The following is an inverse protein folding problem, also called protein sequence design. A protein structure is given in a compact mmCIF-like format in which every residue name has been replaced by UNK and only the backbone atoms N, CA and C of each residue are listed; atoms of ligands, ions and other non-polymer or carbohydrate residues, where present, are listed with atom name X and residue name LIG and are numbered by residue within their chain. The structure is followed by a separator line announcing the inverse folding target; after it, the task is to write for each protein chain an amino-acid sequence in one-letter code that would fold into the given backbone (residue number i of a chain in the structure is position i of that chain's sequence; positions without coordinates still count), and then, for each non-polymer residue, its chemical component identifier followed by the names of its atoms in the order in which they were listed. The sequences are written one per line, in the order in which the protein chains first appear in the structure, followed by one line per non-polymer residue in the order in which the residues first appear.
data_IF_006774437890
#
_entry.id   IF_006774437890
#
_cell.length_a   1.000
_cell.length_b   1.000
_cell.length_c   1.000
_cell.angle_alpha   90.00
_cell.angle_beta   90.00
_cell.angle_gamma   90.00
#
_symmetry.space_group_name_H-M   'P 1'
#
loop_
_entity.id
_entity.type
_entity.pdbx_description
1 polymer ?
#
# COMPACT_ATOMS: atom_id res chain seq x y z
N UNK A 1 -86.10 -20.33 52.15
CA UNK A 1 -85.70 -19.09 52.22
C UNK A 1 -84.69 -19.61 50.76
N UNK A 2 -85.12 -18.83 49.39
CA UNK A 2 -83.96 -18.41 48.53
C UNK A 2 -84.09 -17.28 48.32
N UNK A 3 -82.56 -17.01 48.62
CA UNK A 3 -81.89 -15.23 48.45
C UNK A 3 -81.83 -15.24 46.89
N UNK A 4 -83.10 -14.33 46.06
CA UNK A 4 -82.73 -14.07 44.93
C UNK A 4 -81.75 -13.01 44.80
N UNK A 5 -80.47 -13.49 43.85
CA UNK A 5 -79.54 -12.05 43.37
C UNK A 5 -80.23 -11.23 41.98
N UNK A 6 -80.94 -10.30 42.77
CA UNK A 6 -80.71 -9.50 41.34
C UNK A 6 -79.91 -8.12 40.96
N UNK A 7 -79.00 -9.60 39.89
CA UNK A 7 -77.62 -8.60 39.15
C UNK A 7 -78.44 -7.76 38.10
N UNK A 8 -78.77 -6.68 38.81
CA UNK A 8 -78.61 -5.43 37.92
C UNK A 8 -77.50 -5.29 37.21
N UNK A 9 -77.40 -5.83 35.80
CA UNK A 9 -76.75 -5.32 34.58
C UNK A 9 -77.11 -4.45 34.18
N UNK A 10 -76.73 -3.40 34.53
CA UNK A 10 -77.00 -1.56 33.85
C UNK A 10 -77.10 -2.01 32.22
N UNK A 11 -77.82 -2.58 31.31
CA UNK A 11 -77.59 -2.29 30.33
C UNK A 11 -77.94 -1.00 29.52
N UNK A 12 -77.40 -0.27 29.43
CA UNK A 12 -77.15 1.07 28.99
C UNK A 12 -77.30 1.22 27.68
N UNK A 13 -78.99 0.52 26.82
CA UNK A 13 -78.85 0.51 25.29
C UNK A 13 -78.91 1.45 25.08
N UNK A 14 -78.36 2.31 25.11
CA UNK A 14 -78.06 3.77 24.49
C UNK A 14 -77.56 2.78 23.04
N UNK A 15 -77.57 3.05 21.89
CA UNK A 15 -77.17 2.31 20.29
C UNK A 15 -76.06 3.93 20.24
N UNK A 16 -74.77 3.22 19.89
CA UNK A 16 -73.50 4.53 19.00
C UNK A 16 -74.59 5.85 18.36
N UNK A 17 -74.36 6.81 18.42
CA UNK A 17 -75.06 7.39 17.69
C UNK A 17 -74.42 7.69 16.23
N UNK A 18 -74.81 8.28 15.22
CA UNK A 18 -74.20 7.91 14.26
C UNK A 18 -72.82 9.20 13.79
N UNK A 19 -73.29 10.43 14.17
CA UNK A 19 -72.51 11.39 14.79
C UNK A 19 -71.01 11.01 15.47
N UNK A 20 -71.36 9.50 16.25
CA UNK A 20 -70.37 9.42 17.01
C UNK A 20 -69.17 8.79 16.38
N UNK A 21 -70.25 7.68 15.70
CA UNK A 21 -69.33 6.63 14.97
C UNK A 21 -68.56 7.41 13.92
N UNK A 22 -69.30 8.41 13.19
CA UNK A 22 -68.97 9.41 12.05
C UNK A 22 -67.14 10.46 12.92
N UNK A 23 -67.63 10.82 13.84
CA UNK A 23 -66.39 11.19 14.82
C UNK A 23 -65.49 10.44 15.29
N UNK A 24 -65.29 9.10 15.65
CA UNK A 24 -64.53 7.80 15.71
C UNK A 24 -64.07 7.42 14.91
N UNK A 25 -64.84 7.33 13.28
CA UNK A 25 -63.97 7.30 11.41
C UNK A 25 -62.71 8.43 11.29
N UNK A 26 -63.61 9.42 12.20
CA UNK A 26 -62.52 10.53 11.54
C UNK A 26 -61.23 10.70 12.52
N UNK A 27 -61.21 10.26 13.42
CA UNK A 27 -60.36 10.27 14.13
C UNK A 27 -59.21 9.17 13.71
N UNK A 28 -60.32 7.70 13.59
CA UNK A 28 -59.51 6.76 13.13
C UNK A 28 -58.63 6.84 11.61
N UNK A 29 -59.03 7.54 10.81
CA UNK A 29 -58.44 7.79 9.66
C UNK A 29 -57.00 8.71 10.03
N UNK A 30 -57.23 9.85 11.00
CA UNK A 30 -56.33 10.82 11.16
C UNK A 30 -55.09 9.90 12.17
N UNK A 31 -55.60 8.89 12.27
CA UNK A 31 -54.32 8.04 13.45
C UNK A 31 -53.48 7.37 12.32
N UNK A 32 -54.31 6.83 11.32
CA UNK A 32 -53.57 5.57 10.61
C UNK A 32 -52.75 6.54 9.63
N UNK A 33 -53.36 7.97 9.49
CA UNK A 33 -52.58 8.52 7.95
C UNK A 33 -50.89 8.92 8.91
N UNK A 34 -51.23 9.47 10.15
CA UNK A 34 -49.91 9.67 11.31
C UNK A 34 -49.43 8.31 11.73
N UNK A 35 -49.53 7.22 11.70
CA UNK A 35 -48.99 6.24 11.91
C UNK A 35 -48.52 5.91 10.78
N UNK A 36 -48.65 5.32 9.70
CA UNK A 36 -48.41 5.45 8.15
C UNK A 36 -46.97 6.60 7.87
N UNK A 37 -47.39 7.75 8.04
CA UNK A 37 -46.45 8.55 7.77
C UNK A 37 -44.61 8.48 8.83
N UNK A 38 -45.11 7.64 10.44
CA UNK A 38 -44.11 7.80 11.17
C UNK A 38 -43.13 6.59 10.77
N UNK A 39 -44.19 5.36 10.40
CA UNK A 39 -43.79 4.13 9.57
C UNK A 39 -42.89 4.09 8.44
N UNK A 40 -43.26 5.17 7.62
CA UNK A 40 -42.72 5.45 6.53
C UNK A 40 -41.72 5.82 6.60
N UNK A 41 -41.62 7.21 7.44
CA UNK A 41 -40.13 7.48 7.57
C UNK A 41 -39.45 7.15 8.68
N UNK A 42 -39.45 6.41 9.35
CA UNK A 42 -38.58 5.27 9.99
C UNK A 42 -38.34 4.14 8.85
N UNK A 43 -38.91 3.96 7.63
CA UNK A 43 -38.30 2.91 7.40
C UNK A 43 -37.26 3.28 6.20
N UNK A 44 -38.06 4.71 5.59
CA UNK A 44 -36.57 5.40 4.50
C UNK A 44 -35.32 5.36 5.79
N UNK A 45 -35.74 5.87 6.75
CA UNK A 45 -34.67 6.93 7.38
C UNK A 45 -33.49 4.99 7.21
N UNK A 46 -34.12 4.43 8.07
CA UNK A 46 -33.79 3.45 8.27
C UNK A 46 -32.78 2.45 7.26
N UNK A 47 -33.61 2.56 6.11
CA UNK A 47 -33.04 2.10 4.56
C UNK A 47 -31.54 3.09 4.18
N UNK A 48 -31.52 4.49 4.60
CA UNK A 48 -30.92 5.56 3.93
C UNK A 48 -29.33 5.54 5.41
N UNK A 49 -29.59 5.26 6.26
CA UNK A 49 -29.02 4.86 7.35
C UNK A 49 -27.95 4.08 7.15
N UNK A 50 -28.75 2.94 7.25
CA UNK A 50 -28.44 1.32 6.37
C UNK A 50 -27.25 1.28 5.31
N UNK A 51 -27.56 2.34 4.38
CA UNK A 51 -26.79 2.06 2.95
C UNK A 51 -25.47 3.01 3.42
N UNK A 52 -25.54 4.34 4.01
CA UNK A 52 -24.75 5.19 3.91
C UNK A 52 -23.15 4.24 5.18
N UNK A 53 -23.75 3.85 6.26
CA UNK A 53 -22.54 3.01 6.72
C UNK A 53 -22.21 1.68 6.12
N UNK A 54 -22.65 1.33 5.41
CA UNK A 54 -22.25 0.14 4.52
C UNK A 54 -21.53 0.79 3.37
N UNK A 55 -21.67 2.22 3.02
CA UNK A 55 -20.56 2.77 2.47
C UNK A 55 -19.66 3.05 2.71
N UNK A 56 -19.66 3.95 4.02
CA UNK A 56 -18.49 4.54 5.22
C UNK A 56 -17.88 3.05 5.38
N UNK A 57 -18.34 1.81 5.89
CA UNK A 57 -17.57 0.83 5.72
C UNK A 57 -16.65 0.51 4.76
N UNK A 58 -17.35 0.22 3.54
CA UNK A 58 -16.57 0.07 2.23
C UNK A 58 -15.02 0.89 2.39
N UNK A 59 -15.48 2.37 2.58
CA UNK A 59 -14.39 3.20 2.41
C UNK A 59 -13.28 3.00 3.27
N UNK A 60 -13.71 2.77 4.71
CA UNK A 60 -12.63 1.99 5.52
C UNK A 60 -12.27 0.59 5.17
N UNK A 61 -12.74 -0.19 4.95
CA UNK A 61 -12.35 -1.36 4.19
C UNK A 61 -11.25 -1.17 3.38
N UNK A 62 -11.69 -0.44 2.32
CA UNK A 62 -10.36 0.21 0.85
C UNK A 62 -9.42 0.79 1.35
N UNK A 63 -9.25 1.72 2.69
CA UNK A 63 -8.21 2.12 2.92
C UNK A 63 -7.35 1.74 4.06
N UNK A 64 -7.89 0.89 4.55
CA UNK A 64 -7.34 -0.32 6.02
C UNK A 64 -6.74 -1.19 4.70
N UNK A 65 -7.03 -1.62 3.55
CA UNK A 65 -6.23 -2.60 2.80
C UNK A 65 -5.16 -2.00 1.79
N UNK A 66 -4.79 -0.76 1.22
CA UNK A 66 -3.87 -0.10 0.93
C UNK A 66 -3.22 0.15 2.16
N UNK A 67 -3.44 0.65 3.08
CA UNK A 67 -2.61 1.19 4.12
C UNK A 67 -1.69 -0.07 4.46
N UNK A 68 -2.60 -1.46 4.89
CA UNK A 68 -1.80 -2.54 4.73
C UNK A 68 -0.75 -2.88 4.36
N UNK A 69 -1.17 -2.95 2.89
CA UNK A 69 -0.04 -2.75 2.13
C UNK A 69 1.24 -2.24 1.74
N UNK A 70 1.05 -1.48 1.88
CA UNK A 70 2.21 0.38 2.18
C UNK A 70 2.76 0.14 3.37
N UNK A 71 2.34 -0.43 4.61
CA UNK A 71 3.15 -0.42 5.58
C UNK A 71 4.25 -1.51 5.90
N UNK A 72 3.48 -2.60 4.51
CA UNK A 72 4.40 -3.86 4.61
C UNK A 72 5.11 -4.27 3.04
N UNK A 73 5.42 -2.54 2.61
CA UNK A 73 6.21 -3.21 0.93
C UNK A 73 7.53 -3.94 1.64
N UNK A 74 8.22 -4.57 0.40
CA UNK A 74 9.02 -5.68 0.68
C UNK A 74 10.42 -4.51 0.13
N UNK A 75 11.50 -4.36 0.84
CA UNK A 75 12.61 -4.19 -0.10
C UNK A 75 13.91 -4.55 1.23
N UNK A 76 15.09 -5.47 0.26
CA UNK A 76 15.85 -5.96 0.99
C UNK A 76 16.49 -4.47 1.83
N UNK A 77 16.83 -3.35 1.33
CA UNK A 77 17.41 -2.49 1.98
C UNK A 77 17.29 -1.86 2.86
N UNK A 78 15.97 -2.29 4.02
CA UNK A 78 16.13 -2.33 5.17
C UNK A 78 16.79 -2.76 6.20
N UNK A 79 17.60 -4.00 5.56
CA UNK A 79 18.53 -4.72 6.59
C UNK A 79 20.28 -5.20 5.54
N UNK A 80 20.07 -4.61 4.49
CA UNK A 80 21.74 -4.25 4.00
C UNK A 80 21.67 -3.49 2.78
N UNK A 81 23.14 -3.07 2.24
CA UNK A 81 23.02 -2.12 1.74
C UNK A 81 23.05 -2.55 0.19
N UNK A 82 23.41 -1.55 -0.94
CA UNK A 82 23.59 -1.97 -2.39
C UNK A 82 25.03 -2.86 -2.99
N UNK A 83 24.86 -4.50 -3.92
CA UNK A 83 26.11 -4.56 -4.16
C UNK A 83 26.98 -3.30 -4.75
N UNK A 84 26.35 -2.72 -5.44
CA UNK A 84 27.27 -1.78 -6.11
C UNK A 84 28.28 -1.10 -5.12
N UNK A 85 27.09 -0.40 -4.23
CA UNK A 85 28.41 0.00 -2.70
C UNK A 85 29.59 -0.33 -1.97
N UNK A 86 28.71 -1.58 -2.08
CA UNK A 86 29.48 -2.56 -1.15
C UNK A 86 30.58 -3.08 -1.84
N UNK A 87 30.94 -3.17 -3.26
CA UNK A 87 31.90 -3.14 -4.03
C UNK A 87 32.70 -2.15 -4.65
N UNK A 88 32.42 -1.17 -4.22
CA UNK A 88 32.99 0.16 -4.11
C UNK A 88 33.70 0.37 -2.94
N UNK A 89 33.43 0.13 -1.98
CA UNK A 89 34.14 0.30 -0.94
C UNK A 89 35.00 -1.06 -0.17
N UNK A 90 34.65 -2.04 -0.77
CA UNK A 90 35.63 -3.27 -0.62
C UNK A 90 37.21 -2.62 -1.35
N UNK A 91 36.88 -2.48 -2.70
CA UNK A 91 37.73 -1.87 -3.66
C UNK A 91 38.78 -0.98 -3.40
N UNK A 92 38.14 0.28 -2.69
CA UNK A 92 38.48 1.37 -1.47
C UNK A 92 39.42 0.69 -0.74
N UNK A 93 39.30 0.12 0.01
CA UNK A 93 39.47 -0.39 1.41
C UNK A 93 40.91 -1.59 0.87
N UNK A 94 40.79 -1.96 -0.05
CA UNK A 94 41.83 -3.23 -0.61
C UNK A 94 42.78 -2.34 -1.36
N UNK A 95 42.93 -1.20 -2.07
CA UNK A 95 43.56 -0.37 -2.49
C UNK A 95 44.51 0.33 -1.48
N UNK A 96 44.06 0.40 -0.43
CA UNK A 96 44.54 1.39 0.63
C UNK A 96 45.46 0.53 1.13
N UNK A 97 45.09 -0.99 1.71
CA UNK A 97 45.76 -1.89 2.54
C UNK A 97 47.46 -2.21 1.81
N UNK A 98 47.30 -2.20 0.81
CA UNK A 98 47.53 -2.26 -0.53
C UNK A 98 49.36 -1.47 -0.33
N UNK A 99 48.44 -0.12 -0.55
CA UNK A 99 49.46 0.49 -0.08
C UNK A 99 50.26 1.01 1.11
N UNK A 100 49.91 0.67 2.04
CA UNK A 100 50.57 0.67 3.76
C UNK A 100 51.76 -0.48 3.54
N UNK A 101 50.93 -1.27 2.95
CA UNK A 101 52.29 -2.86 3.40
C UNK A 101 53.54 -2.23 2.22
N UNK A 102 52.83 -1.57 1.23
CA UNK A 102 54.33 -1.30 0.08
C UNK A 102 55.25 0.14 0.70
N UNK A 103 54.94 0.45 1.92
CA UNK A 103 55.72 1.95 2.73
C UNK A 103 56.71 1.31 3.76
N UNK A 104 56.65 -0.06 3.81
CA UNK A 104 57.80 -0.92 4.97
C UNK A 104 58.61 -1.22 4.81
N UNK A 105 59.47 -1.22 3.23
CA UNK A 105 60.40 -1.82 3.10
C UNK A 105 61.64 -0.46 2.75
N UNK A 106 62.72 -0.39 2.96
CA UNK A 106 63.34 0.73 3.21
C UNK A 106 64.72 0.05 4.34
N UNK A 107 65.37 -0.59 4.22
CA UNK A 107 67.10 -0.53 5.16
C UNK A 107 67.31 -1.84 4.20
N UNK A 108 68.61 -1.21 3.90
CA UNK A 108 69.81 -2.54 3.78
C UNK A 108 70.34 -2.21 2.34
N UNK A 109 71.54 -1.16 1.80
CA UNK A 109 72.67 -0.74 0.75
C UNK A 109 73.27 -2.08 1.29
N UNK A 110 73.91 -2.28 0.29
CA UNK A 110 74.72 -3.57 -0.03
C UNK A 110 74.68 -3.97 -1.50
N UNK A 111 75.48 -3.76 -2.49
CA UNK A 111 76.02 -4.31 -3.53
C UNK A 111 77.54 -4.94 -3.75
N UNK A 112 78.09 -5.57 -4.58
CA UNK A 112 77.50 -6.08 -6.09
C UNK A 112 77.79 -7.58 -5.90
N UNK A 113 77.12 -8.62 -7.22
CA UNK A 113 77.51 -9.92 -7.43
C UNK A 113 77.08 -10.72 -8.12
N UNK A 114 77.59 -11.08 -9.39
CA UNK A 114 77.43 -11.91 -10.52
C UNK A 114 75.77 -11.94 -10.87
N UNK A 115 75.87 -12.06 -12.79
CA UNK A 115 74.95 -11.96 -13.36
C UNK A 115 74.40 -13.30 -13.57
N UNK A 116 73.24 -13.69 -13.67
CA UNK A 116 72.10 -14.56 -14.99
C UNK A 116 71.26 -14.07 -15.67
N UNK A 117 71.28 -13.58 -16.32
CA UNK A 117 70.44 -12.93 -18.07
C UNK A 117 69.45 -13.90 -17.82
N UNK A 118 68.21 -14.23 -17.56
CA UNK A 118 66.79 -14.44 -17.84
C UNK A 118 65.13 -13.67 -18.01
N UNK A 119 64.60 -13.47 -19.08
CA UNK A 119 64.36 -11.78 -19.45
C UNK A 119 63.02 -12.32 -18.71
N UNK A 120 62.70 -11.03 -17.92
CA UNK A 120 61.35 -10.43 -17.07
C UNK A 120 60.71 -9.29 -17.82
N UNK A 121 59.94 -10.14 -18.72
CA UNK A 121 58.95 -9.54 -19.18
C UNK A 121 57.83 -8.73 -18.27
N UNK A 122 58.06 -8.59 -17.55
CA UNK A 122 56.87 -7.60 -16.26
C UNK A 122 55.93 -7.15 -17.56
N UNK A 123 55.51 -7.87 -17.96
CA UNK A 123 53.90 -7.25 -17.84
C UNK A 123 53.09 -6.77 -17.05
N UNK A 124 53.00 -4.86 -16.67
CA UNK A 124 52.18 -4.55 -15.52
C UNK A 124 51.29 -5.28 -16.25
N UNK A 125 50.63 -6.37 -15.54
CA UNK A 125 48.93 -6.34 -15.24
C UNK A 125 48.36 -5.48 -14.58
N UNK A 126 47.72 -4.78 -15.32
CA UNK A 126 46.94 -3.63 -14.44
C UNK A 126 46.00 -4.41 -13.79
N UNK A 127 46.07 -5.32 -12.92
CA UNK A 127 45.28 -5.72 -11.93
C UNK A 127 44.11 -4.53 -11.15
N UNK A 128 43.48 -4.56 -12.06
CA UNK A 128 41.94 -4.21 -11.28
C UNK A 128 41.28 -5.20 -10.48
N UNK A 129 41.62 -5.16 -9.09
CA UNK A 129 40.95 -6.00 -7.98
C UNK A 129 39.40 -6.90 -8.71
N UNK A 130 39.22 -7.81 -8.84
CA UNK A 130 38.21 -8.49 -9.50
C UNK A 130 37.05 -7.85 -8.86
N UNK A 131 36.39 -7.18 -9.51
CA UNK A 131 35.09 -6.65 -8.82
C UNK A 131 34.13 -7.99 -9.62
N UNK A 132 33.58 -8.97 -8.60
CA UNK A 132 32.69 -10.00 -8.61
C UNK A 132 31.70 -9.14 -9.83
N UNK A 133 31.75 -9.10 -10.26
CA UNK A 133 31.00 -8.51 -11.80
C UNK A 133 29.95 -9.98 -12.14
N UNK A 134 29.36 -10.13 -11.18
CA UNK A 134 27.91 -11.20 -11.18
C UNK A 134 27.17 -10.49 -12.85
N UNK A 135 27.12 -11.05 -13.79
CA UNK A 135 26.55 -10.31 -14.97
C UNK A 135 25.03 -10.78 -14.51
N UNK A 136 24.60 -9.00 -13.77
CA UNK A 136 23.35 -9.47 -13.32
C UNK A 136 22.40 -9.26 -14.16
N UNK A 137 21.12 -10.26 -14.02
CA UNK A 137 19.96 -9.98 -14.25
C UNK A 137 19.16 -8.30 -14.97
N UNK A 138 18.84 -8.93 -15.96
CA UNK A 138 18.38 -7.60 -16.42
C UNK A 138 16.79 -7.63 -16.73
N UNK A 139 16.12 -8.02 -14.83
CA UNK A 139 14.61 -7.50 -14.74
C UNK A 139 14.02 -6.37 -14.73
N UNK A 140 13.63 -5.53 -15.08
CA UNK A 140 12.97 -4.04 -15.14
C UNK A 140 11.95 -4.10 -14.06
N UNK A 141 11.69 -5.05 -13.03
CA UNK A 141 10.83 -5.32 -12.19
C UNK A 141 11.99 -4.97 -10.86
N UNK A 142 13.31 -5.02 -11.08
CA UNK A 142 14.33 -5.02 -9.83
C UNK A 142 15.46 -3.66 -10.41
N UNK A 143 15.53 -3.42 -9.50
CA UNK A 143 16.53 -1.68 -9.71
C UNK A 143 17.92 -2.44 -9.43
N UNK A 144 18.64 -3.49 -8.64
CA UNK A 144 20.05 -3.85 -8.27
C UNK A 144 19.65 -4.75 -7.49
N UNK A 145 20.78 -5.87 -7.40
CA UNK A 145 21.31 -6.72 -5.67
C UNK A 145 21.33 -6.46 -4.72
N UNK A 146 20.95 -6.72 -3.35
CA UNK A 146 21.71 -6.41 -2.22
C UNK A 146 23.12 -6.89 -1.95
N UNK A 147 23.93 -6.71 -0.74
CA UNK A 147 24.84 -7.56 -0.62
C UNK A 147 25.02 -8.55 -0.53
N UNK A 148 24.07 -9.34 -0.35
CA UNK A 148 23.63 -10.71 -0.38
C UNK A 148 23.25 -11.41 -1.54
N UNK A 149 23.25 -10.74 -2.69
CA UNK A 149 22.18 -11.12 -3.89
C UNK A 149 20.69 -11.34 -4.03
N UNK A 150 20.31 -10.59 -3.03
CA UNK A 150 18.75 -10.55 -3.14
C UNK A 150 18.24 -9.10 -3.87
N UNK A 151 17.41 -9.71 -5.18
CA UNK A 151 16.74 -8.51 -5.91
C UNK A 151 16.13 -7.39 -5.09
N UNK A 152 16.43 -6.27 -5.71
CA UNK A 152 15.82 -4.84 -4.69
C UNK A 152 14.53 -5.03 -6.08
N UNK A 153 13.08 -4.76 -5.24
CA UNK A 153 11.99 -4.67 -6.05
C UNK A 153 12.13 -3.31 -6.36
N UNK A 154 11.45 -2.90 -7.79
CA UNK A 154 11.48 -1.06 -7.76
C UNK A 154 10.15 -1.22 -7.17
N UNK A 155 10.20 0.60 -6.92
CA UNK A 155 8.88 0.95 -6.73
C UNK A 155 8.72 1.92 -7.75
N UNK A 156 7.42 1.90 -8.59
CA UNK A 156 6.93 2.34 -9.85
C UNK A 156 5.71 3.43 -9.48
N UNK A 157 5.64 4.58 -9.32
CA UNK A 157 4.78 6.30 -9.65
C UNK A 157 4.96 6.58 -10.72
N UNK A 158 4.25 6.30 -11.98
CA UNK A 158 4.02 6.54 -13.54
C UNK A 158 3.33 7.72 -13.43
N UNK A 159 1.78 8.12 -12.60
CA UNK A 159 0.98 8.56 -12.34
C UNK A 159 0.62 8.71 -11.15
N UNK A 160 0.29 9.96 -10.69
CA UNK A 160 -0.21 10.41 -8.67
C UNK A 160 -0.91 9.80 -8.48
N UNK A 161 -2.10 8.85 -9.47
CA UNK A 161 -2.89 8.00 -8.79
C UNK A 161 -2.32 6.52 -8.68
N UNK A 162 -1.38 6.16 -9.28
CA UNK A 162 -0.68 5.19 -9.19
C UNK A 162 0.16 4.66 -8.69
N UNK A 163 0.25 3.27 -8.09
CA UNK A 163 1.46 3.07 -7.50
C UNK A 163 1.80 0.93 -7.27
N UNK A 164 2.78 0.58 -8.02
CA UNK A 164 3.38 -0.57 -8.17
C UNK A 164 4.52 -0.81 -7.21
N UNK A 165 4.27 -1.84 -6.56
CA UNK A 165 5.41 -2.19 -5.21
C UNK A 165 5.37 -3.51 -4.74
N UNK A 166 5.99 -4.31 -4.76
CA UNK A 166 6.16 -5.40 -3.93
C UNK A 166 6.22 -5.25 -2.28
N UNK A 167 4.99 -5.82 -1.93
CA UNK A 167 4.50 -6.25 -0.70
C UNK A 167 4.50 -7.27 0.04
N UNK A 168 4.88 -7.89 1.28
CA UNK A 168 4.93 -9.06 2.40
C UNK A 168 3.31 -9.28 2.96
N UNK A 169 2.57 -7.96 2.67
CA UNK A 169 0.89 -8.31 3.12
C UNK A 169 0.15 -9.64 2.95
N UNK A 170 0.69 -10.19 1.99
CA UNK A 170 0.18 -11.62 1.56
C UNK A 170 0.45 -12.46 2.43
N UNK A 171 -0.94 -13.46 2.79
CA UNK A 171 -1.10 -14.48 3.18
C UNK A 171 -1.05 -15.80 2.37
N UNK A 172 -0.20 -16.79 2.56
CA UNK A 172 -0.59 -18.41 1.77
C UNK A 172 -1.57 -18.98 2.61
N UNK A 173 -2.50 -19.17 2.12
CA UNK A 173 -4.21 -20.10 2.96
C UNK A 173 -3.68 -21.62 2.73
N UNK A 174 -2.94 -22.06 1.75
CA UNK A 174 -3.05 -23.30 1.72
C UNK A 174 -1.84 -24.10 1.13
N UNK A 175 -1.22 -24.61 2.23
CA UNK A 175 0.25 -25.70 2.36
C UNK A 175 0.43 -25.91 0.79
N UNK A 176 1.39 -25.62 0.19
CA UNK A 176 2.23 -26.08 -1.02
C UNK A 176 1.79 -25.71 -2.61
N UNK A 177 0.97 -24.55 -2.00
CA UNK A 177 0.34 -24.01 -3.32
C UNK A 177 1.39 -22.82 -4.06
N UNK A 178 1.47 -22.76 -4.98
CA UNK A 178 2.38 -21.95 -5.73
C UNK A 178 2.93 -20.64 -5.47
N UNK A 179 1.83 -19.97 -4.57
CA UNK A 179 1.55 -18.87 -4.11
C UNK A 179 3.14 -18.34 -3.49
N UNK A 180 3.35 -17.04 -3.48
CA UNK A 180 4.28 -16.55 -2.46
C UNK A 180 3.80 -15.82 -1.35
N UNK A 181 4.76 -15.93 0.01
CA UNK A 181 4.26 -14.53 1.21
C UNK A 181 4.24 -13.25 0.05
N UNK A 182 5.24 -12.97 -0.64
CA UNK A 182 5.46 -11.97 -0.94
C UNK A 182 4.60 -11.34 -2.50
N UNK A 183 4.00 -10.60 -2.86
CA UNK A 183 3.17 -10.59 -3.48
C UNK A 183 3.30 -8.97 -4.53
N UNK A 184 3.32 -9.02 -6.04
CA UNK A 184 3.08 -7.87 -6.98
C UNK A 184 1.42 -6.85 -6.67
N UNK A 185 1.06 -5.55 -6.06
CA UNK A 185 0.46 -4.74 -5.87
C UNK A 185 0.72 -3.32 -6.81
N UNK A 186 -0.93 -3.51 -8.04
CA UNK A 186 -0.91 -2.43 -8.60
C UNK A 186 -2.02 -2.02 -7.72
N UNK A 187 -1.55 -0.51 -7.55
CA UNK A 187 -3.04 0.15 -7.58
C UNK A 187 -2.39 1.66 -8.52
N UNK A 188 -4.14 1.84 -8.96
CA UNK A 188 -4.27 2.76 -10.07
C UNK A 188 -6.01 3.37 -9.79
N UNK A 189 -6.15 4.80 -10.11
CA UNK A 189 -7.32 5.23 -10.49
C UNK A 189 -7.60 4.89 -11.65
N UNK A 190 -9.17 4.50 -11.84
CA UNK A 190 -9.92 4.24 -13.34
C UNK A 190 -11.22 4.76 -13.15
N UNK A 191 -11.50 5.09 -14.33
CA UNK A 191 -12.94 5.46 -14.35
C UNK A 191 -14.11 4.08 -13.56
N UNK A 192 -14.96 4.49 -12.51
CA UNK A 192 -15.49 3.61 -12.55
C UNK A 192 -16.30 2.75 -13.30
N UNK A 193 -16.35 1.34 -13.49
CA UNK A 193 -17.19 0.24 -14.14
C UNK A 193 -18.65 0.82 -13.36
N UNK A 194 -19.86 1.21 -14.39
CA UNK A 194 -20.85 1.49 -14.34
C UNK A 194 -21.92 0.57 -14.94
N UNK A 195 -21.26 -1.00 -15.55
CA UNK A 195 -22.10 -1.44 -16.44
C UNK A 195 -23.32 -1.93 -15.81
N UNK A 196 -24.22 -2.06 -16.44
CA UNK A 196 -25.62 -2.57 -15.95
C UNK A 196 -26.16 -1.67 -14.47
N UNK A 197 -25.49 -0.53 -14.43
CA UNK A 197 -26.08 0.26 -13.05
C UNK A 197 -26.90 1.56 -13.81
N UNK A 198 -28.24 1.98 -13.50
CA UNK A 198 -28.81 2.70 -13.65
C UNK A 198 -28.35 4.61 -13.86
N UNK A 199 -28.65 4.91 -14.57
CA UNK A 199 -28.12 6.87 -14.89
C UNK A 199 -28.07 7.59 -13.46
N UNK A 200 -29.30 7.05 -13.03
CA UNK A 200 -30.08 7.99 -11.12
C UNK A 200 -29.00 7.50 -10.22
N UNK A 201 -28.26 5.85 -10.77
CA UNK A 201 -27.68 5.39 -9.46
C UNK A 201 -26.06 5.60 -9.69
N UNK A 202 -25.99 6.66 -10.73
CA UNK A 202 -24.25 6.60 -11.04
C UNK A 202 -23.78 7.92 -10.37
N UNK A 203 -23.05 7.62 -9.41
CA UNK A 203 -22.18 9.26 -8.53
C UNK A 203 -21.40 10.09 -10.20
N UNK A 204 -21.77 10.93 -10.62
CA UNK A 204 -21.54 11.61 -11.62
C UNK A 204 -20.25 12.68 -11.31
N UNK A 205 -20.24 13.34 -9.81
CA UNK A 205 -19.49 13.97 -9.05
C UNK A 205 -18.60 13.62 -9.22
N UNK A 206 -18.11 11.95 -8.58
CA UNK A 206 -17.01 11.24 -8.06
C UNK A 206 -17.16 9.86 -9.15
N UNK A 207 -16.40 9.71 -10.62
CA UNK A 207 -16.46 8.89 -11.28
C UNK A 207 -15.48 8.19 -11.17
N UNK A 208 -14.77 8.50 -10.47
CA UNK A 208 -13.19 7.10 -10.05
C UNK A 208 -13.46 6.32 -9.34
N UNK A 209 -12.74 5.24 -9.42
CA UNK A 209 -12.48 4.23 -8.48
C UNK A 209 -10.90 3.96 -8.47
N UNK A 210 -10.21 3.82 -7.27
CA UNK A 210 -9.45 2.96 -6.88
C UNK A 210 -9.13 1.67 -7.28
N UNK A 211 -8.43 1.00 -8.10
CA UNK A 211 -8.32 -0.51 -8.06
C UNK A 211 -6.76 -1.02 -7.47
N UNK A 212 -7.22 -2.16 -7.46
CA UNK A 212 -6.51 -2.93 -6.28
C UNK A 212 -5.74 -4.34 -7.70
N UNK A 213 -4.51 -4.99 -8.30
CA UNK A 213 -4.60 -5.76 -9.05
C UNK A 213 -3.01 -6.25 -8.13
N UNK A 214 -3.09 -7.86 -8.16
CA UNK A 214 -2.19 -8.62 -7.40
C UNK A 214 -1.99 -9.58 -8.42
N UNK A 215 -0.62 -9.83 -8.53
CA UNK A 215 0.55 -11.04 -8.64
C UNK A 215 1.05 -11.68 -7.71
N UNK A 216 0.73 -13.05 -7.66
CA UNK A 216 1.37 -13.71 -6.59
C UNK A 216 1.95 -15.16 -6.58
N UNK A 217 2.14 -15.29 -7.96
CA UNK A 217 2.70 -16.63 -8.58
C UNK A 217 4.54 -15.96 -9.61
N UNK A 218 5.17 -16.39 -9.93
CA UNK A 218 6.63 -16.18 -10.57
C UNK A 218 7.16 -14.54 -10.23
N UNK A 219 6.51 -14.33 -8.92
CA UNK A 219 7.06 -13.01 -8.72
C UNK A 219 8.74 -12.43 -9.44
N UNK A 220 9.46 -13.15 -9.90
CA UNK A 220 10.59 -13.01 -10.45
C UNK A 220 10.68 -13.01 -11.43
N UNK A 221 9.64 -13.28 -12.58
CA UNK A 221 9.77 -13.18 -13.69
C UNK A 221 10.08 -11.46 -14.13
N UNK A 222 10.70 -11.54 -15.38
CA UNK A 222 10.65 -10.60 -16.18
C UNK A 222 10.14 -9.47 -16.97
N UNK A 223 8.43 -10.22 -16.90
CA UNK A 223 7.24 -9.79 -17.13
C UNK A 223 6.06 -9.97 -16.30
N UNK A 224 5.78 -8.92 -16.11
CA UNK A 224 4.26 -9.31 -14.95
C UNK A 224 3.55 -9.08 -15.48
N UNK A 225 2.31 -10.28 -15.74
CA UNK A 225 1.41 -10.42 -16.50
C UNK A 225 0.23 -9.84 -15.88
N UNK A 226 -0.09 -8.21 -15.87
CA UNK A 226 -0.28 -7.67 -14.96
C UNK A 226 -2.57 -7.61 -15.96
N UNK A 227 -2.27 -7.83 -17.14
CA UNK A 227 -3.77 -8.17 -18.16
C UNK A 227 -4.36 -9.53 -17.84
N UNK A 228 -3.71 -10.57 -17.42
CA UNK A 228 -4.80 -11.78 -17.28
C UNK A 228 -4.83 -11.90 -15.43
N UNK A 229 -4.41 -10.91 -14.98
CA UNK A 229 -4.54 -10.45 -13.23
C UNK A 229 -5.55 -10.29 -13.18
N UNK A 230 -6.85 -10.26 -12.08
CA UNK A 230 -8.02 -9.65 -11.54
C UNK A 230 -7.57 -8.60 -11.34
N UNK A 231 -8.72 -7.47 -11.67
CA UNK A 231 -8.60 -6.10 -11.51
C UNK A 231 -9.61 -5.91 -10.24
N UNK A 232 -9.63 -5.25 -9.18
CA UNK A 232 -11.11 -5.41 -8.68
C UNK A 232 -10.89 -3.80 -7.85
N UNK A 233 -11.97 -3.23 -7.92
CA UNK A 233 -12.35 -1.72 -7.02
C UNK A 233 -12.11 -2.11 -5.08
N UNK A 234 -11.17 -1.26 -4.85
CA UNK A 234 -11.00 -1.45 -3.56
C UNK A 234 -11.48 -0.07 -2.81
N UNK A 235 -12.22 1.13 -3.40
CA UNK A 235 -12.41 2.30 -2.99
C UNK A 235 -13.33 3.12 -4.25
N UNK A 236 -14.77 3.00 -4.49
CA UNK A 236 -15.44 3.71 -5.18
C UNK A 236 -15.54 5.07 -5.03
N UNK A 237 -16.21 6.14 -6.18
CA UNK A 237 -17.20 7.16 -5.53
C UNK A 237 -15.84 8.05 -4.99
N UNK A 238 -14.78 8.41 -6.04
CA UNK A 238 -13.94 9.05 -6.22
C UNK A 238 -13.79 10.25 -7.13
N UNK A 239 -13.72 11.41 -6.42
CA UNK A 239 -13.35 12.81 -7.42
C UNK A 239 -12.00 13.03 -7.87
N UNK A 240 -11.36 12.60 -6.85
CA UNK A 240 -9.80 12.82 -6.72
C UNK A 240 -8.94 11.67 -6.00
N UNK A 241 -7.82 11.53 -5.89
CA UNK A 241 -6.97 10.51 -5.40
C UNK A 241 -5.29 10.41 -5.99
N UNK A 242 -4.58 10.84 -4.72
CA UNK A 242 -3.43 10.92 -5.25
C UNK A 242 -2.14 9.98 -4.26
N UNK A 243 -0.67 9.82 -4.32
CA UNK A 243 0.33 9.83 -3.17
C UNK A 243 1.01 10.95 -3.51
N UNK A 244 1.53 11.04 -2.54
CA UNK A 244 3.11 11.84 -2.19
C UNK A 244 3.75 11.26 -1.44
N UNK A 245 5.02 11.20 -1.67
CA UNK A 245 6.28 10.69 -0.31
C UNK A 245 7.19 11.76 0.14
N UNK A 246 7.35 11.40 1.41
CA UNK A 246 8.19 12.21 2.27
C UNK A 246 9.05 12.08 1.61
N UNK A 247 9.82 13.48 1.79
CA UNK A 247 11.61 13.82 1.29
C UNK A 247 12.27 14.05 2.54
N UNK A 248 13.06 13.33 3.07
CA UNK A 248 13.58 13.80 4.14
C UNK A 248 14.93 14.93 3.68
N UNK A 249 15.45 15.28 2.05
CA UNK A 249 16.45 16.17 1.79
C UNK A 249 15.91 17.68 1.45
N UNK A 250 14.06 17.59 1.03
CA UNK A 250 13.49 18.76 0.99
C UNK A 250 12.51 19.08 2.04
N UNK A 251 12.67 17.99 3.47
CA UNK A 251 11.84 18.41 4.44
C UNK A 251 10.24 18.60 4.37
N UNK A 252 9.69 17.74 2.82
CA UNK A 252 8.43 17.53 2.47
C UNK A 252 8.29 16.83 1.49
N UNK A 253 6.58 16.74 1.46
CA UNK A 253 6.14 15.52 0.64
C UNK A 253 6.25 15.90 -1.13
N UNK A 254 6.48 14.95 -1.37
CA UNK A 254 6.71 15.44 -2.74
C UNK A 254 5.88 14.45 -4.45
N UNK A 255 5.58 14.97 -5.30
CA UNK A 255 4.11 14.03 -5.95
C UNK A 255 4.82 12.53 -6.76
N UNK A 256 5.86 12.47 -6.60
CA UNK A 256 6.68 11.24 -7.25
C UNK A 256 7.99 10.89 -6.51
N UNK A 257 8.05 9.42 -6.75
CA UNK A 257 9.37 8.60 -6.32
C UNK A 257 10.58 9.31 -7.21
N UNK A 258 10.64 9.64 -8.44
CA UNK A 258 11.71 10.48 -9.01
C UNK A 258 12.56 11.45 -8.11
N UNK A 259 11.79 12.17 -7.09
CA UNK A 259 12.14 13.55 -6.50
C UNK A 259 13.03 12.90 -5.28
N UNK A 260 12.58 11.62 -4.43
CA UNK A 260 13.66 10.92 -3.79
C UNK A 260 14.37 10.95 -3.54
N UNK A 261 15.19 10.63 -5.02
CA UNK A 261 16.86 10.56 -5.06
C UNK A 261 17.64 9.30 -4.67
N UNK A 262 18.00 9.48 -3.64
CA UNK A 262 18.26 7.66 -3.35
C UNK A 262 17.73 7.07 -2.89
N UNK A 263 16.52 7.38 -2.30
CA UNK A 263 15.28 6.98 -1.33
C UNK A 263 14.06 6.32 -2.13
N UNK A 264 14.39 6.40 -3.30
CA UNK A 264 12.90 5.92 -4.46
C UNK A 264 12.60 4.29 -4.31
N UNK A 265 13.86 4.04 -3.57
CA UNK A 265 13.10 2.48 -3.27
C UNK A 265 12.84 2.34 -1.93
N UNK A 266 12.72 3.10 -1.21
CA UNK A 266 12.96 3.08 0.29
C UNK A 266 11.46 4.71 0.68
N UNK A 267 11.02 5.11 0.33
CA UNK A 267 10.37 5.69 1.14
C UNK A 267 9.40 5.48 2.52
N UNK A 268 10.13 6.63 3.54
CA UNK A 268 9.61 6.55 4.56
C UNK A 268 8.00 6.63 5.25
N UNK A 269 7.49 7.53 4.68
CA UNK A 269 6.34 7.95 4.85
C UNK A 269 5.65 7.97 3.18
N UNK A 270 4.54 7.85 3.54
CA UNK A 270 4.02 7.85 2.12
C UNK A 270 2.51 9.07 2.67
N UNK A 271 1.84 9.54 1.85
CA UNK A 271 0.83 10.02 1.71
C UNK A 271 -0.46 9.39 0.82
N UNK A 272 -1.84 9.54 1.12
CA UNK A 272 -2.54 9.04 0.67
C UNK A 272 -3.29 10.57 0.44
N UNK A 273 -4.17 11.51 -0.97
CA UNK A 273 -4.78 12.06 -0.41
C UNK A 273 -6.09 11.53 -0.75
N UNK A 274 -7.59 11.80 -0.44
CA UNK A 274 -8.82 11.53 -1.50
C UNK A 274 -9.57 12.61 -1.04
N UNK A 275 -10.53 12.73 -2.40
CA UNK A 275 -11.75 13.30 -2.45
C UNK A 275 -12.70 12.20 -2.61
N UNK A 276 -13.53 12.03 -1.13
CA UNK A 276 -14.92 11.16 -1.56
C UNK A 276 -16.08 12.02 -1.42
N UNK A 277 -17.03 11.10 -2.89
CA UNK A 277 -18.22 11.21 -2.39
C UNK A 277 -19.74 10.71 -2.45
N UNK A 278 -19.80 10.40 -0.99
CA UNK A 278 -20.82 9.47 -0.99
C UNK A 278 -22.23 9.30 -2.11
N UNK A 279 -22.98 8.19 -2.75
CA UNK A 279 -23.94 8.34 -3.43
C UNK A 279 -25.15 9.16 -2.68
N UNK A 280 -25.16 9.80 -1.14
CA UNK A 280 -26.09 10.45 -0.70
C UNK A 280 -25.61 12.14 -0.66
N UNK A 281 -24.45 12.54 -1.50
CA UNK A 281 -23.76 13.93 -1.49
C UNK A 281 -23.08 14.02 -0.70
N UNK A 282 -22.75 13.26 0.65
CA UNK A 282 -21.59 13.74 1.66
C UNK A 282 -20.31 13.66 1.18
N UNK A 283 -19.40 14.76 1.66
CA UNK A 283 -18.30 14.82 1.01
C UNK A 283 -17.60 14.62 1.87
N UNK A 284 -15.95 13.78 1.94
CA UNK A 284 -14.90 13.62 3.09
C UNK A 284 -13.51 13.94 1.87
N UNK A 285 -12.65 15.07 2.53
CA UNK A 285 -11.73 15.20 2.07
C UNK A 285 -10.69 14.33 3.33
N UNK A 286 -9.95 13.49 2.45
CA UNK A 286 -9.01 12.65 3.89
C UNK A 286 -7.34 12.24 3.45
N UNK A 287 -6.57 13.13 4.39
CA UNK A 287 -5.14 12.56 4.06
C UNK A 287 -5.18 11.68 4.87
N UNK A 288 -4.26 10.74 4.32
CA UNK A 288 -4.20 9.65 5.39
C UNK A 288 -2.77 9.31 5.12
N UNK A 289 -1.52 9.36 5.70
CA UNK A 289 0.27 9.22 6.01
C UNK A 289 0.06 8.20 6.73
N UNK A 290 0.97 7.24 5.75
CA UNK A 290 1.39 5.96 5.88
C UNK A 290 2.65 5.68 6.35
N UNK A 291 2.85 5.17 7.35
CA UNK A 291 4.24 4.54 7.68
C UNK A 291 4.83 3.33 7.38
N UNK A 292 5.96 3.53 6.83
CA UNK A 292 6.19 2.21 6.01
C UNK A 292 7.54 1.55 7.38
N UNK A 293 6.69 0.04 7.36
CA UNK A 293 7.42 -0.55 8.20
C UNK A 293 8.71 -1.40 8.62
N UNK A 294 9.59 -0.72 7.98
CA UNK A 294 11.12 -1.21 7.77
C UNK A 294 11.36 -0.54 9.26
N UNK A 295 12.70 -1.08 9.86
CA UNK A 295 13.87 -0.66 10.55
C UNK A 295 14.75 0.55 10.35
N UNK A 296 14.53 1.94 11.10
CA UNK A 296 15.76 2.61 10.39
C UNK A 296 17.33 1.61 10.70
N UNK A 297 17.72 1.97 9.16
CA UNK A 297 19.01 0.77 8.71
C UNK A 297 19.92 2.19 7.65
N UNK A 298 20.71 2.45 8.25
CA UNK A 298 21.65 3.36 7.61
C UNK A 298 22.90 2.31 6.72
N UNK A 299 22.96 2.13 5.59
CA UNK A 299 23.52 1.15 4.43
C UNK A 299 24.91 1.62 4.26
N UNK A 300 25.25 3.30 4.57
CA UNK A 300 26.43 4.21 4.75
C UNK A 300 27.62 3.32 5.94
N UNK A 301 26.61 3.93 7.14
CA UNK A 301 27.10 3.25 8.43
C UNK A 301 28.10 1.92 8.28
N UNK A 302 26.75 0.98 7.89
CA UNK A 302 26.70 -0.26 8.21
C UNK A 302 27.96 -1.14 7.13
N UNK A 303 28.38 -0.37 6.20
CA UNK A 303 29.29 -0.70 5.13
C UNK A 303 30.05 -0.25 5.40
N UNK A 304 30.56 0.92 6.16
CA UNK A 304 31.77 1.56 6.79
C UNK A 304 32.13 0.94 7.91
N UNK A 305 31.72 0.02 8.88
CA UNK A 305 31.88 -0.63 9.64
C UNK A 305 32.35 -2.25 9.87
N UNK A 306 31.70 -2.64 8.05
CA UNK A 306 32.34 -3.90 8.19
C UNK A 306 33.72 -3.89 7.10
N UNK A 307 33.77 -2.69 6.57
CA UNK A 307 35.21 -2.78 5.79
C UNK A 307 36.08 -1.38 6.90
N UNK A 308 35.72 -1.21 7.89
CA UNK A 308 37.12 -0.28 8.62
C UNK A 308 37.57 -1.92 9.49
N UNK A 309 38.93 -1.68 9.45
CA UNK A 309 39.78 -2.64 10.07
C UNK A 309 39.91 -1.84 11.17
N UNK A 310 39.55 -2.71 12.55
CA UNK A 310 39.83 -2.64 13.86
C UNK A 310 41.34 -2.35 14.12
N UNK A 311 41.56 -1.80 14.43
CA UNK A 311 42.97 -1.51 14.47
C UNK A 311 43.54 -2.13 15.66
#
# INVERSE_FOLDING_TARGET
MVYKRDEKILANKAGFTLIEVLIAIAILSFLMTAIYQIVDSSATTNERITSEDRERLQLEIGLMRIQRDLELIHSPLYFESQKSEDNKLFAKTYQQSQRSSTSGSQLGSGQPGSQTQGQSQSQTQNTNPPVMTSHLYQNKNFDNLSSSNIPIPILINEEKGSLIFMTSANRRLIKNSKQSNLIWVRYRVVTTETSGVDEEEKNKEAPYSLTRTVISQNLYDTELDWEDAKEYAVINNLRDFYFEFYSPEKEKFVASLKELNKLRNTPRLIKLNLDYVSKNGDEFEIERTVRVLWPTFDTTEDLKEKYEVKK
#
